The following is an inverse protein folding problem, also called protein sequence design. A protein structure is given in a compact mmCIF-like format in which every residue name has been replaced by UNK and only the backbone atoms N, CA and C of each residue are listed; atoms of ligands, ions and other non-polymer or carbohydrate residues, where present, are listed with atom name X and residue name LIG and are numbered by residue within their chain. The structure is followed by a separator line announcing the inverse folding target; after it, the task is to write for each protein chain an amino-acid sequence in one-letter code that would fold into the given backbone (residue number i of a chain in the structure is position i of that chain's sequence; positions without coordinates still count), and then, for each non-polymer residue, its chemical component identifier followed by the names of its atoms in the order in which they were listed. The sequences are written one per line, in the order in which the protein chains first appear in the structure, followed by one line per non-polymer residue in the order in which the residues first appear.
data_IF_407044323298
#
_entry.id   IF_407044323298
#
_cell.length_a   1.000
_cell.length_b   1.000
_cell.length_c   1.000
_cell.angle_alpha   90.00
_cell.angle_beta   90.00
_cell.angle_gamma   90.00
#
_symmetry.space_group_name_H-M   'P 1'
#
loop_
_entity.id
_entity.type
_entity.pdbx_description
1 polymer ?
#
# COMPACT_ATOMS: atom_id res chain seq x y z
N UNK A 1 -7.05 -9.83 13.93
CA UNK A 1 -7.03 -8.81 13.48
C UNK A 1 -7.07 -9.14 11.97
N UNK A 2 -8.37 -8.06 11.77
CA UNK A 2 -8.51 -8.35 10.08
C UNK A 2 -7.81 -8.27 8.98
N UNK A 3 -7.17 -9.08 8.24
CA UNK A 3 -5.85 -9.25 7.81
C UNK A 3 -6.23 -8.37 6.08
N UNK A 4 -5.93 -7.32 5.66
CA UNK A 4 -6.42 -6.14 4.69
C UNK A 4 -5.91 -7.26 3.37
N UNK A 5 -6.81 -7.69 2.70
CA UNK A 5 -6.13 -8.62 1.55
C UNK A 5 -5.62 -8.13 0.15
N UNK A 6 -4.52 -9.07 -0.34
CA UNK A 6 -3.58 -8.40 -0.91
C UNK A 6 -3.53 -7.52 -2.36
N UNK A 7 -5.11 -7.57 -2.89
CA UNK A 7 -5.86 -6.86 -3.74
C UNK A 7 -6.09 -5.45 -3.61
N UNK A 8 -6.26 -5.24 -2.31
CA UNK A 8 -6.34 -3.85 -1.93
C UNK A 8 -4.82 -3.26 -1.92
N UNK A 9 -5.29 -1.89 -3.03
CA UNK A 9 -4.12 -1.22 -3.37
C UNK A 9 -3.83 0.25 -2.11
N UNK A 10 -2.65 0.79 -2.11
CA UNK A 10 -2.22 2.15 -1.58
C UNK A 10 -2.32 3.28 -2.58
N UNK A 11 -2.76 4.28 -2.38
CA UNK A 11 -1.98 5.88 -2.77
C UNK A 11 -1.55 6.45 -2.17
N UNK A 12 -1.06 5.79 -0.97
CA UNK A 12 0.13 6.69 -0.33
C UNK A 12 1.62 6.73 -1.04
N UNK A 13 1.34 7.96 -1.71
CA UNK A 13 2.90 8.50 -1.93
C UNK A 13 3.41 8.90 -1.31
N UNK A 14 3.38 9.65 0.52
CA UNK A 14 4.21 9.24 1.22
C UNK A 14 4.74 8.77 2.13
N UNK A 15 4.63 7.31 2.09
CA UNK A 15 4.97 6.40 2.85
C UNK A 15 6.33 6.03 2.61
N UNK A 16 7.06 5.94 3.19
CA UNK A 16 8.52 5.71 2.38
C UNK A 16 8.40 4.25 2.19
N UNK A 17 8.31 3.51 2.13
CA UNK A 17 8.22 2.29 1.56
C UNK A 17 6.89 2.14 0.32
N UNK A 18 6.60 3.27 -0.44
CA UNK A 18 5.75 3.41 -1.33
C UNK A 18 6.32 2.20 -2.34
N UNK A 19 7.56 2.94 -3.01
CA UNK A 19 8.53 2.20 -4.31
C UNK A 19 8.55 0.68 -4.13
N UNK A 20 8.56 0.33 -2.54
CA UNK A 20 8.89 -1.30 -2.20
C UNK A 20 7.57 -2.10 -2.03
N UNK A 21 6.15 -1.11 -2.06
CA UNK A 21 4.95 -1.90 -1.29
C UNK A 21 4.04 -2.61 -2.84
N UNK A 22 3.66 -3.38 -2.72
CA UNK A 22 2.88 -4.28 -3.18
C UNK A 22 1.62 -3.79 -4.02
N UNK A 23 0.80 -3.11 -2.72
CA UNK A 23 -0.04 -2.18 -2.94
C UNK A 23 0.07 -0.86 -3.35
N UNK A 24 0.73 -0.14 -3.42
CA UNK A 24 0.98 0.94 -4.55
C UNK A 24 1.30 0.90 -5.46
N UNK A 25 2.09 -0.68 -6.15
CA UNK A 25 2.02 -0.86 -7.26
C UNK A 25 0.73 -1.58 -7.99
N UNK A 26 -0.22 -2.04 -7.07
CA UNK A 26 -1.27 -2.37 -7.66
C UNK A 26 -2.82 -1.68 -7.82
N UNK A 27 -2.39 -0.16 -7.37
CA UNK A 27 -3.06 1.07 -7.02
C UNK A 27 -2.24 1.32 -8.60
N UNK A 28 -1.41 2.07 -8.81
CA UNK A 28 -1.19 2.42 -10.13
C UNK A 28 -1.18 1.79 -11.05
N UNK A 29 -1.12 0.43 -11.11
CA UNK A 29 -1.23 -0.99 -12.26
C UNK A 29 -2.65 -0.44 -12.46
N UNK A 30 -3.86 -0.16 -11.59
CA UNK A 30 -5.31 -0.06 -11.77
C UNK A 30 -5.05 -1.81 -11.48
N UNK A 31 -4.76 -2.50 -10.76
CA UNK A 31 -5.39 -3.85 -10.28
C UNK A 31 -5.88 -4.10 -9.39
N UNK A 32 -5.91 -3.14 -8.16
CA UNK A 32 -6.50 -3.33 -7.45
C UNK A 32 -8.11 -3.54 -7.18
N UNK A 33 -8.72 -4.12 -6.40
CA UNK A 33 -9.87 -4.43 -6.63
C UNK A 33 -10.56 -3.11 -5.90
N UNK A 34 -9.77 -2.85 -4.41
CA UNK A 34 -10.09 -1.38 -4.11
C UNK A 34 -8.30 -0.36 -3.65
N UNK A 35 -8.71 0.87 -3.90
CA UNK A 35 -7.36 1.96 -3.39
C UNK A 35 -7.97 2.34 -2.02
N UNK A 36 -7.40 2.55 -0.72
CA UNK A 36 -7.24 2.96 0.37
C UNK A 36 -5.60 3.63 1.08
N UNK A 37 -5.44 4.38 1.86
CA UNK A 37 -5.13 5.55 1.92
C UNK A 37 -4.31 4.81 2.81
N UNK A 38 -3.07 4.26 3.18
CA UNK A 38 -3.03 3.54 4.70
C UNK A 38 -2.09 4.51 5.68
N UNK A 39 -1.61 4.10 6.52
CA UNK A 39 -1.07 5.24 7.44
C UNK A 39 0.55 5.35 7.20
N UNK A 40 1.15 4.92 6.51
CA UNK A 40 2.63 5.22 6.35
C UNK A 40 2.89 6.58 6.27
N UNK A 41 4.22 6.60 6.49
CA UNK A 41 4.69 8.03 6.12
C UNK A 41 6.02 8.14 5.89
N UNK A 42 6.85 9.64 5.65
CA UNK A 42 8.07 9.88 5.49
C UNK A 42 9.24 9.09 6.03
N UNK A 43 8.67 8.93 7.19
CA UNK A 43 9.99 8.19 8.20
C UNK A 43 9.28 6.79 8.57
N UNK A 44 8.23 6.15 8.42
CA UNK A 44 7.86 4.92 8.54
C UNK A 44 6.68 4.32 7.76
N UNK A 45 7.35 3.13 7.76
CA UNK A 45 6.65 1.78 6.71
C UNK A 45 4.85 1.73 7.36
N UNK A 46 4.06 1.67 6.82
CA UNK A 46 2.67 1.09 7.17
C UNK A 46 2.91 -0.12 8.13
N UNK A 47 1.41 -0.63 8.70
CA UNK A 47 1.72 -1.81 9.55
C UNK A 47 1.23 -3.02 8.29
N UNK A 48 0.63 -2.54 7.01
CA UNK A 48 0.25 -2.93 6.04
C UNK A 48 0.75 -3.06 4.81
N UNK A 49 2.29 -2.80 5.22
CA UNK A 49 3.18 -2.94 3.91
C UNK A 49 3.44 -4.65 3.37
N UNK A 50 3.25 -4.74 2.22
CA UNK A 50 3.76 -5.98 1.47
C UNK A 50 4.42 -5.70 0.28
N UNK A 51 5.64 -6.57 0.39
CA UNK A 51 6.75 -6.84 -0.08
C UNK A 51 6.14 -7.07 -1.47
N UNK A 52 7.19 -6.46 -2.81
CA UNK A 52 7.05 -6.33 -4.22
C UNK A 52 7.13 -8.02 -4.75
#
# INVERSE_FOLDING_TARGET
MAQVPEDVGCNNEKCIAHNECKRFLIAQNGTAREVKTFSGTEEKKCGKFLER
#
